data_IF_703950514857
#
_entry.id   IF_703950514857
#
_cell.length_a   1.000
_cell.length_b   1.000
_cell.length_c   1.000
_cell.angle_alpha   90.00
_cell.angle_beta   90.00
_cell.angle_gamma   90.00
#
_symmetry.space_group_name_H-M   'P 1'
#
loop_
_entity.id
_entity.type
_entity.pdbx_description
1 polymer ?
#
# COMPACT_ATOMS: atom_id res chain seq x y z
N UNK A 1 29.11 -10.34 22.14
CA UNK A 1 27.95 -9.45 21.87
C UNK A 1 28.22 -9.06 20.04
N UNK A 2 27.43 -10.51 19.29
CA UNK A 2 27.94 -10.19 17.96
C UNK A 2 26.72 -9.32 17.78
N UNK A 3 27.34 -8.38 16.64
CA UNK A 3 26.71 -7.59 15.94
C UNK A 3 26.15 -8.42 14.54
N UNK A 4 25.86 -9.11 14.24
CA UNK A 4 25.35 -9.45 12.87
C UNK A 4 24.07 -9.22 12.20
N UNK A 5 23.74 -7.47 11.72
CA UNK A 5 22.43 -6.78 11.76
C UNK A 5 23.04 -6.11 10.27
N UNK A 6 23.19 -6.90 9.01
CA UNK A 6 23.33 -6.49 7.72
C UNK A 6 21.93 -5.19 7.60
N UNK A 7 22.18 -4.25 7.67
CA UNK A 7 21.22 -3.18 7.79
C UNK A 7 19.93 -3.47 6.90
N UNK A 8 18.76 -3.90 7.61
CA UNK A 8 17.61 -3.94 7.34
C UNK A 8 16.76 -2.72 6.34
N UNK A 9 16.66 -3.33 4.96
CA UNK A 9 16.65 -2.30 3.92
C UNK A 9 14.68 -2.22 4.19
N UNK A 10 14.53 -0.92 4.11
CA UNK A 10 13.01 -0.85 4.36
C UNK A 10 12.18 -1.02 2.17
N UNK A 11 11.17 -1.81 2.47
CA UNK A 11 10.65 -2.33 1.47
C UNK A 11 9.06 -2.18 1.47
N UNK A 12 8.21 -1.79 0.03
CA UNK A 12 7.14 -1.78 0.20
C UNK A 12 6.52 -3.05 -0.38
N UNK A 13 5.76 -4.34 0.09
CA UNK A 13 5.18 -5.27 -0.44
C UNK A 13 3.92 -5.16 -1.24
N UNK A 14 3.09 -4.98 -2.09
CA UNK A 14 2.20 -4.91 -2.94
C UNK A 14 1.36 -6.12 -3.14
N UNK A 15 0.63 -6.24 -2.28
CA UNK A 15 -0.34 -7.95 -2.72
C UNK A 15 -1.20 -7.62 -3.21
N UNK A 16 -1.85 -8.10 -4.19
CA UNK A 16 -3.07 -8.03 -4.99
C UNK A 16 -3.38 -9.40 -4.99
N UNK A 17 -4.63 -9.91 -4.33
CA UNK A 17 -5.68 -10.73 -3.91
C UNK A 17 -6.85 -10.79 -5.31
N UNK A 18 -6.70 -11.57 -5.95
CA UNK A 18 -8.07 -11.83 -7.10
C UNK A 18 -8.83 -12.74 -6.07
N UNK A 19 -10.43 -12.35 -6.93
CA UNK A 19 -11.61 -12.84 -6.65
C UNK A 19 -11.53 -14.68 -6.46
N UNK A 20 -10.50 -15.27 -7.44
CA UNK A 20 -10.17 -16.61 -7.90
C UNK A 20 -8.97 -17.09 -6.60
N UNK A 21 -8.61 -16.37 -5.60
CA UNK A 21 -7.74 -17.30 -4.65
C UNK A 21 -8.38 -17.32 -3.53
N UNK A 22 -7.92 -18.39 -2.94
CA UNK A 22 -8.45 -18.81 -1.59
C UNK A 22 -8.75 -18.18 -0.46
N UNK A 23 -7.96 -17.08 -0.49
CA UNK A 23 -7.43 -16.36 0.10
C UNK A 23 -8.67 -14.56 0.27
N UNK A 24 -9.30 -14.53 -0.65
CA UNK A 24 -10.36 -13.87 -1.13
C UNK A 24 -11.32 -13.60 0.27
N UNK A 25 -11.99 -14.50 0.57
CA UNK A 25 -12.96 -14.10 1.74
C UNK A 25 -12.21 -13.73 3.35
N UNK A 26 -10.67 -13.97 3.32
CA UNK A 26 -10.13 -13.37 4.42
C UNK A 26 -9.14 -12.00 3.92
N UNK A 27 -9.06 -12.12 2.82
CA UNK A 27 -8.98 -10.31 2.64
C UNK A 27 -9.58 -9.46 2.74
N UNK A 28 -10.90 -9.75 2.68
CA UNK A 28 -12.00 -8.90 3.22
C UNK A 28 -12.47 -8.88 4.49
N UNK A 29 -12.04 -9.52 5.28
CA UNK A 29 -12.34 -9.47 6.52
C UNK A 29 -10.82 -9.44 7.73
N UNK A 30 -9.87 -9.78 7.29
CA UNK A 30 -8.86 -9.60 8.17
C UNK A 30 -7.27 -9.21 7.52
N UNK A 31 -7.36 -8.07 7.63
CA UNK A 31 -5.75 -8.01 6.95
C UNK A 31 -4.83 -8.69 7.35
N UNK A 32 -5.14 -8.85 9.07
CA UNK A 32 -3.69 -9.47 9.55
C UNK A 32 -3.17 -11.09 9.29
N UNK A 33 -4.41 -11.74 8.72
CA UNK A 33 -3.99 -12.98 7.94
C UNK A 33 -3.04 -12.91 6.78
N UNK A 34 -3.84 -11.99 5.77
CA UNK A 34 -3.42 -11.63 4.63
C UNK A 34 -1.38 -10.90 4.91
N UNK A 35 -1.06 -10.32 6.11
CA UNK A 35 -0.03 -9.83 6.48
C UNK A 35 1.16 -11.21 6.37
N UNK A 36 0.21 -11.74 7.27
CA UNK A 36 1.08 -12.81 8.03
C UNK A 36 1.36 -13.87 6.88
N UNK A 37 -0.07 -14.31 6.15
CA UNK A 37 0.59 -15.06 4.67
C UNK A 37 1.86 -14.57 4.03
N UNK A 38 1.60 -13.35 3.77
CA UNK A 38 2.70 -12.63 3.23
C UNK A 38 4.12 -12.37 3.59
N UNK A 39 4.20 -12.26 4.94
CA UNK A 39 5.60 -12.18 5.68
C UNK A 39 6.14 -13.74 5.73
N UNK A 40 5.37 -14.94 5.57
CA UNK A 40 5.85 -16.37 5.29
C UNK A 40 5.72 -16.30 4.10
N UNK A 41 5.20 -16.32 2.91
CA UNK A 41 5.74 -15.91 1.75
C UNK A 41 7.04 -15.27 1.46
N UNK A 42 7.33 -14.11 1.91
CA UNK A 42 8.63 -13.69 2.07
C UNK A 42 9.48 -14.02 2.17
N UNK A 43 9.40 -14.89 3.57
CA UNK A 43 10.52 -15.44 4.40
C UNK A 43 10.85 -17.08 3.71
N UNK A 44 10.14 -17.74 3.28
CA UNK A 44 10.16 -18.55 2.38
C UNK A 44 10.83 -18.44 1.13
N UNK A 45 10.69 -17.51 0.34
CA UNK A 45 10.91 -17.06 -1.00
C UNK A 45 13.21 -16.81 -0.45
N UNK A 46 13.04 -15.78 0.54
CA UNK A 46 14.19 -15.45 1.24
C UNK A 46 14.48 -15.26 2.74
N UNK A 47 15.11 -16.49 2.72
CA UNK A 47 14.68 -17.09 4.27
C UNK A 47 15.98 -16.10 5.42
N UNK A 48 17.07 -15.51 4.66
CA UNK A 48 17.79 -15.07 5.35
C UNK A 48 17.36 -13.04 5.56
N UNK A 49 15.75 -12.97 5.01
CA UNK A 49 14.92 -11.78 5.73
C UNK A 49 14.70 -11.53 6.71
N UNK A 50 14.10 -13.14 7.58
CA UNK A 50 13.78 -12.80 8.98
C UNK A 50 12.54 -11.82 9.16
N UNK A 51 11.65 -11.55 8.25
CA UNK A 51 10.94 -10.96 8.92
C UNK A 51 9.63 -11.25 9.55
N UNK A 52 9.47 -10.39 11.24
CA UNK A 52 8.40 -10.17 11.94
C UNK A 52 7.26 -9.99 11.23
N UNK A 53 6.27 -10.31 12.05
CA UNK A 53 5.08 -9.62 12.20
C UNK A 53 4.80 -7.94 13.02
N UNK A 54 5.70 -7.88 13.84
CA UNK A 54 6.73 -6.32 14.02
C UNK A 54 6.93 -4.99 13.43
N UNK A 55 8.16 -6.22 12.43
CA UNK A 55 8.39 -5.50 11.13
C UNK A 55 7.51 -4.93 9.90
N UNK A 56 6.43 -4.98 10.01
CA UNK A 56 5.52 -4.73 9.19
C UNK A 56 4.11 -3.81 9.44
N UNK A 57 3.92 -2.79 8.77
CA UNK A 57 2.99 -1.82 9.02
C UNK A 57 2.25 -2.19 7.56
N UNK A 58 0.57 -1.92 7.55
CA UNK A 58 -0.41 -2.05 6.69
C UNK A 58 -0.57 -0.45 6.39
N UNK A 59 -0.36 0.16 5.16
CA UNK A 59 -0.35 1.64 4.15
C UNK A 59 -1.57 1.41 3.97
N UNK A 60 -2.09 0.90 3.14
CA UNK A 60 -3.29 1.25 1.95
C UNK A 60 -4.01 -0.36 2.31
N UNK A 61 -5.07 -0.39 2.20
CA UNK A 61 -6.40 -0.89 1.90
C UNK A 61 -7.39 -0.93 0.83
N UNK A 62 -7.08 -1.25 -0.50
CA UNK A 62 -8.27 -1.02 -1.60
C UNK A 62 -8.46 -2.26 -2.23
N UNK A 63 -10.11 -1.60 -1.75
CA UNK A 63 -10.99 -2.97 -2.37
C UNK A 63 -11.84 -3.13 -3.65
N UNK A 64 -11.37 -3.54 -4.62
CA UNK A 64 -12.79 -3.57 -5.67
C UNK A 64 -13.57 -5.04 -5.98
N UNK A 65 -14.31 -4.90 -6.76
CA UNK A 65 -15.27 -6.07 -6.97
C UNK A 65 -14.40 -7.18 -7.13
N UNK A 66 -13.58 -7.23 -8.21
CA UNK A 66 -12.67 -8.62 -8.60
C UNK A 66 -10.96 -8.30 -7.91
N UNK A 67 -10.53 -7.29 -6.90
CA UNK A 67 -9.15 -7.40 -6.24
C UNK A 67 -9.49 -6.86 -5.37
N UNK A 68 -8.76 -7.08 -4.42
CA UNK A 68 -8.44 -6.60 -3.07
C UNK A 68 -6.75 -6.09 -3.00
N UNK A 69 -6.03 -4.74 -2.83
CA UNK A 69 -4.89 -4.72 -3.02
C UNK A 69 -4.94 -4.31 -1.10
N UNK A 70 -3.59 -4.76 -0.91
CA UNK A 70 -2.39 -4.42 -0.10
C UNK A 70 -1.50 -3.54 0.19
N UNK A 71 -0.65 -2.78 0.78
CA UNK A 71 0.50 -2.48 0.62
C UNK A 71 1.06 -2.10 2.17
N UNK A 72 1.90 -2.57 2.52
CA UNK A 72 2.52 -3.43 3.55
C UNK A 72 3.99 -2.26 3.73
N UNK A 73 4.36 -1.95 4.41
CA UNK A 73 6.00 -1.46 4.56
C UNK A 73 6.73 -2.37 5.88
N UNK A 74 7.57 -2.50 5.17
CA UNK A 74 8.41 -3.75 6.09
C UNK A 74 9.82 -2.75 6.48
N UNK A 75 9.98 -2.59 7.03
CA UNK A 75 11.26 -2.39 8.02
C UNK A 75 11.33 -0.99 8.18
N UNK A 76 10.25 -0.15 7.82
CA UNK A 76 10.21 1.02 7.23
C UNK A 76 10.10 2.21 8.68
N UNK A 77 11.18 2.18 9.57
CA UNK A 77 11.29 2.94 10.81
C UNK A 77 10.80 4.17 10.92
N UNK A 78 11.35 4.74 9.88
CA UNK A 78 11.47 6.14 9.43
C UNK A 78 10.29 6.96 8.66
N UNK A 79 8.92 5.89 8.57
CA UNK A 79 8.29 6.39 8.17
C UNK A 79 7.24 8.00 8.56
N UNK A 80 7.37 8.94 8.24
CA UNK A 80 6.88 10.38 7.63
C UNK A 80 5.57 10.78 7.49
N UNK A 81 4.22 10.26 8.26
CA UNK A 81 2.68 10.76 7.57
C UNK A 81 2.98 12.28 6.79
N UNK A 82 3.90 13.02 7.39
CA UNK A 82 3.34 14.29 7.08
C UNK A 82 4.02 14.86 5.98
N UNK A 83 5.18 13.90 5.50
CA UNK A 83 6.14 13.98 4.28
C UNK A 83 5.43 13.24 3.66
N UNK A 84 4.65 11.85 3.46
CA UNK A 84 4.29 10.89 2.36
C UNK A 84 3.84 10.93 1.75
N UNK A 85 3.25 12.24 1.39
CA UNK A 85 1.98 12.66 0.55
C UNK A 85 3.10 13.17 -0.85
N UNK A 86 4.62 13.21 -0.74
CA UNK A 86 5.44 13.83 -1.52
C UNK A 86 6.00 13.21 -1.80
N UNK A 87 6.51 13.39 -3.04
CA UNK A 87 7.40 12.64 -3.90
C UNK A 87 8.90 12.09 -3.90
N UNK A 88 9.49 10.93 -3.58
CA UNK A 88 10.33 10.80 -3.47
C UNK A 88 10.87 10.68 -1.40
N UNK A 89 10.05 10.97 -0.78
CA UNK A 89 10.01 11.33 0.47
C UNK A 89 9.91 9.74 1.50
N UNK A 90 8.76 9.15 1.13
CA UNK A 90 8.12 8.03 1.18
C UNK A 90 8.30 6.91 0.40
N UNK A 91 9.25 7.34 -1.20
CA UNK A 91 9.12 5.69 -2.29
C UNK A 91 10.00 4.71 -1.75
N UNK A 92 9.50 3.44 -1.99
CA UNK A 92 10.06 1.78 -1.72
C UNK A 92 10.18 1.33 -2.66
N UNK A 93 11.52 0.64 -2.91
CA UNK A 93 11.68 -0.55 -3.67
C UNK A 93 10.26 -1.64 -2.95
N UNK A 94 10.27 -1.78 -4.01
CA UNK A 94 8.38 -3.07 -4.13
C UNK A 94 8.85 -4.06 -4.58
N UNK A 95 8.05 -4.90 -3.42
CA UNK A 95 7.79 -6.68 -4.48
C UNK A 95 6.23 -6.43 -4.01
N UNK A 96 6.38 -7.34 -5.37
CA UNK A 96 4.97 -8.27 -5.78
C UNK A 96 4.23 -9.43 -5.36
N UNK A 97 3.35 -9.28 -4.79
CA UNK A 97 3.09 -10.54 -4.02
C UNK A 97 1.31 -10.77 -4.77
N UNK A 98 1.31 -11.78 -5.71
CA UNK A 98 -0.23 -11.92 -6.41
C UNK A 98 -0.77 -13.18 -5.42
N UNK A 99 -2.02 -13.05 -4.78
CA UNK A 99 -2.48 -14.01 -4.85
C UNK A 99 -3.83 -14.61 -5.21
N UNK A 100 -3.22 -15.45 -6.39
CA UNK A 100 -4.81 -15.62 -7.36
C UNK A 100 -4.87 -17.14 -7.16
N UNK A 101 -5.48 -17.99 -8.48
CA UNK A 101 -4.79 -19.25 -8.47
C UNK A 101 -3.40 -19.81 -8.49
N UNK A 102 -2.79 -18.98 -8.90
CA UNK A 102 -1.43 -19.26 -8.80
C UNK A 102 -0.53 -18.31 -7.82
N UNK A 103 -0.18 -18.65 -6.66
CA UNK A 103 0.48 -17.29 -5.97
C UNK A 103 2.23 -16.85 -6.53
N UNK A 104 2.45 -16.03 -6.73
CA UNK A 104 4.04 -15.63 -7.22
C UNK A 104 4.01 -14.18 -6.63
N UNK A 105 5.81 -13.93 -5.94
CA UNK A 105 6.49 -13.27 -5.67
C UNK A 105 7.49 -12.42 -6.06
N UNK A 106 7.58 -11.45 -6.42
CA UNK A 106 7.97 -11.24 -7.35
C UNK A 106 8.97 -9.80 -7.27
N UNK A 107 10.46 -8.80 -8.02
CA UNK A 107 10.52 -7.76 -7.82
C UNK A 107 9.64 -7.31 -8.14
N UNK A 108 9.11 -6.11 -8.54
CA UNK A 108 8.26 -5.14 -8.96
C UNK A 108 9.25 -4.89 -10.44
N UNK A 109 8.46 -4.64 -11.29
CA UNK A 109 8.65 -3.91 -12.49
C UNK A 109 9.02 -2.08 -11.93
N UNK A 110 9.55 -1.58 -12.79
CA UNK A 110 9.63 0.00 -12.20
C UNK A 110 8.23 0.52 -12.70
N UNK A 111 7.70 0.70 -13.71
CA UNK A 111 6.08 0.98 -13.92
C UNK A 111 5.45 0.79 -12.43
N UNK A 112 5.32 -0.65 -11.93
CA UNK A 112 4.68 -0.72 -11.00
C UNK A 112 4.61 -0.71 -10.12
N UNK A 113 6.66 -0.72 -9.10
CA UNK A 113 6.92 0.20 -8.35
C UNK A 113 6.49 1.91 -8.05
N UNK A 114 6.63 2.61 -9.48
CA UNK A 114 5.89 3.81 -9.62
C UNK A 114 4.71 4.20 -9.40
N UNK A 115 4.01 3.21 -9.71
CA UNK A 115 2.36 3.57 -9.50
C UNK A 115 2.06 2.42 -8.01
N UNK A 116 2.72 1.50 -7.54
CA UNK A 116 2.36 1.63 -5.90
C UNK A 116 2.74 2.82 -4.86
N UNK A 117 3.71 3.14 -5.14
CA UNK A 117 4.38 4.61 -4.27
C UNK A 117 3.43 5.59 -4.52
N UNK A 118 2.98 5.88 -5.89
CA UNK A 118 2.26 6.94 -5.88
C UNK A 118 0.96 6.95 -5.41
N UNK A 119 0.52 5.64 -5.38
CA UNK A 119 -1.20 5.17 -5.34
C UNK A 119 -1.00 5.41 -3.44
N UNK A 120 -0.02 5.17 -2.35
CA UNK A 120 0.49 6.22 -1.06
C UNK A 120 0.69 7.22 -1.09
N UNK A 121 1.21 8.02 -2.43
CA UNK A 121 1.21 9.40 -1.83
C UNK A 121 -0.65 9.72 -1.95
N UNK A 122 -1.38 9.02 -2.82
CA UNK A 122 -2.90 9.39 -3.58
C UNK A 122 -3.34 9.71 -2.42
N UNK A 123 -2.87 8.23 -1.97
CA UNK A 123 -3.94 7.68 -0.56
C UNK A 123 -3.72 8.97 0.50
N UNK A 124 -2.48 9.58 1.24
CA UNK A 124 -2.27 10.32 2.05
C UNK A 124 -3.31 11.62 1.98
N UNK A 125 -2.97 12.42 0.30
CA UNK A 125 -3.71 13.44 0.03
C UNK A 125 -5.30 13.20 -0.12
N UNK A 126 -5.96 12.38 -0.57
CA UNK A 126 -7.18 12.01 -0.45
C UNK A 126 -7.59 12.32 1.21
N UNK A 127 -6.98 10.98 1.84
CA UNK A 127 -7.50 11.42 3.30
C UNK A 127 -7.15 12.34 4.27
N UNK A 128 -6.28 14.01 3.82
CA UNK A 128 -5.67 14.81 4.37
C UNK A 128 -4.60 15.11 5.40
N UNK A 129 -4.35 16.10 5.58
CA UNK A 129 -3.45 16.64 6.52
C UNK A 129 -2.99 15.93 7.88
N UNK A 130 -2.25 15.09 8.14
CA UNK A 130 -1.75 14.52 9.33
C UNK A 130 -2.84 12.93 9.70
N UNK A 131 -3.55 12.70 8.31
CA UNK A 131 -3.51 11.21 8.02
C UNK A 131 -2.99 10.91 8.11
N UNK A 132 -3.45 9.16 8.57
CA UNK A 132 -2.06 8.36 9.19
C UNK A 132 -2.61 7.12 8.85
N UNK A 133 -1.21 6.02 7.98
CA UNK A 133 -2.00 4.89 7.75
C UNK A 133 -2.37 3.96 9.03
N UNK A 134 -3.71 2.41 8.41
CA UNK A 134 -3.73 2.56 7.66
C UNK A 134 -5.04 2.94 6.86
N UNK A 135 -5.14 3.67 5.50
CA UNK A 135 -5.97 4.11 4.91
C UNK A 135 -6.57 2.96 4.01
N UNK A 136 -7.92 3.17 4.30
CA UNK A 136 -8.86 2.00 3.79
C UNK A 136 -9.78 2.65 2.74
N UNK A 137 -10.10 2.13 1.81
CA UNK A 137 -10.33 2.69 0.75
C UNK A 137 -11.60 1.51 0.18
N UNK A 138 -12.89 1.68 -0.43
CA UNK A 138 -14.06 0.57 -0.76
C UNK A 138 -14.57 1.10 -1.77
N UNK A 139 -14.05 0.59 -3.41
CA UNK A 139 -14.37 0.59 -4.58
C UNK A 139 -15.42 -0.40 -4.95
N UNK A 140 -16.12 -1.39 -3.69
CA UNK A 140 -16.99 -2.47 -3.94
C UNK A 140 -18.37 -1.72 -4.15
N UNK A 141 -19.60 -2.72 -4.71
CA UNK A 141 -20.72 -2.52 -5.10
C UNK A 141 -21.37 -0.85 -4.87
N UNK A 142 -20.33 -0.40 -6.01
CA UNK A 142 -20.39 0.87 -6.41
C UNK A 142 -20.44 2.11 -5.68
N UNK A 143 -19.79 1.39 -4.86
CA UNK A 143 -19.19 2.74 -4.25
C UNK A 143 -18.19 3.78 -4.32
N UNK A 144 -18.56 4.85 -4.65
CA UNK A 144 -17.88 6.19 -4.68
C UNK A 144 -16.83 6.25 -3.26
N UNK A 145 -15.68 5.81 -3.31
CA UNK A 145 -15.28 6.46 -2.26
C UNK A 145 -15.38 7.89 -1.72
N UNK A 146 -16.05 8.43 -0.25
CA UNK A 146 -15.69 9.75 -0.16
C UNK A 146 -14.45 10.12 0.87
N UNK A 147 -13.83 11.18 0.44
CA UNK A 147 -12.68 11.83 1.68
C UNK A 147 -13.43 13.13 2.09
N UNK A 148 -13.34 13.15 3.31
CA UNK A 148 -14.41 14.38 3.94
C UNK A 148 -13.01 15.57 3.68
N UNK A 149 -11.79 15.14 3.60
CA UNK A 149 -10.70 16.13 4.20
C UNK A 149 -9.44 15.97 2.94
N UNK A 150 -9.88 16.11 1.89
CA UNK A 150 -8.46 15.65 0.80
C UNK A 150 -7.94 17.59 0.64
N UNK A 151 -6.55 16.87 1.16
CA UNK A 151 -5.52 17.82 0.42
C UNK A 151 -5.10 18.57 -0.45
N UNK A 152 -5.51 18.26 -1.88
CA UNK A 152 -6.21 18.45 -3.11
C UNK A 152 -7.82 18.89 -2.67
N UNK A 153 -8.43 19.96 -2.71
CA UNK A 153 -9.13 20.75 -2.99
C UNK A 153 -9.21 21.92 -3.59
N UNK A 154 -9.60 21.99 -5.11
CA UNK A 154 -9.57 23.21 -6.03
C UNK A 154 -8.32 23.21 -6.92
N UNK A 155 -8.85 22.98 -8.39
CA UNK A 155 -9.94 23.93 -8.98
C UNK A 155 -10.52 22.89 -10.43
N UNK A 156 -11.80 23.60 -10.57
CA UNK A 156 -12.86 24.38 -11.25
C UNK A 156 -13.59 25.50 -10.73
N UNK A 157 -13.24 26.61 -10.27
CA UNK A 157 -14.12 27.74 -10.33
C UNK A 157 -14.17 28.17 -11.71
N UNK A 158 -15.22 28.20 -12.82
CA UNK A 158 -15.42 28.92 -13.75
C UNK A 158 -15.19 30.40 -13.34
N UNK A 159 -13.83 31.04 -14.01
CA UNK A 159 -14.06 32.45 -13.75
C UNK A 159 -15.06 32.85 -14.56
N UNK A 160 -15.57 34.05 -14.11
CA UNK A 160 -17.07 34.79 -14.60
C UNK A 160 -15.21 35.69 -14.89
N UNK A 161 -15.42 36.04 -16.82
CA UNK A 161 -14.71 37.20 -17.27
C UNK A 161 -15.95 37.66 -18.30
N UNK A 162 -16.59 38.84 -17.72
CA UNK A 162 -17.27 39.70 -19.09
C UNK A 162 -16.47 39.93 -20.36
N UNK A 163 -16.51 39.99 -21.42
CA UNK A 163 -16.19 40.72 -22.39
C UNK A 163 -17.45 41.61 -23.04
N UNK A 164 -17.19 43.00 -23.00
CA UNK A 164 -17.53 44.32 -23.36
C UNK A 164 -19.10 44.26 -23.79
#
# INVERSE_FOLDING_TARGET
MTEQGGARTAKRIFVSVSKKSHQWSQALSNDKEIANLTIDLLNSNDPSAQIADADAMLVVKEMWPMRIWFVFDIFNTKYDPSQAHLPNQNDLPVIAVSLSKITTVAVASIGLKDKVNRGVRDAHDLHGHGSQAPFRIDHTDSNIPTYPRPRLRNTATPSSQGAH
#
